data_IF_728148115379
#
_entry.id   IF_728148115379
#
_cell.length_a   1.000
_cell.length_b   1.000
_cell.length_c   1.000
_cell.angle_alpha   90.00
_cell.angle_beta   90.00
_cell.angle_gamma   90.00
#
_symmetry.space_group_name_H-M   'P 1'
#
loop_
_entity.id
_entity.type
_entity.pdbx_description
1 polymer ?
#
# COMPACT_ATOMS: atom_id res chain seq x y z
N UNK A 1 36.90 52.78 44.57
CA UNK A 1 36.32 51.79 44.73
C UNK A 1 34.75 51.86 43.53
N UNK A 2 34.90 51.62 42.35
CA UNK A 2 34.05 51.30 41.43
C UNK A 2 33.17 50.30 40.99
N UNK A 3 31.83 50.94 41.80
CA UNK A 3 30.59 50.10 42.01
C UNK A 3 30.47 49.51 40.50
N UNK A 4 30.59 48.25 40.00
CA UNK A 4 29.89 48.09 38.83
C UNK A 4 28.64 47.39 38.36
N UNK A 5 27.37 48.55 38.68
CA UNK A 5 25.55 48.13 38.34
C UNK A 5 26.00 46.65 37.70
N UNK A 6 24.90 46.16 37.71
CA UNK A 6 24.81 44.85 37.48
C UNK A 6 23.99 44.58 35.91
N UNK A 7 24.66 44.76 35.23
CA UNK A 7 24.13 44.69 33.44
C UNK A 7 22.72 43.72 33.57
N UNK A 8 21.64 44.43 33.38
CA UNK A 8 20.30 43.70 33.02
C UNK A 8 20.06 43.21 31.38
N UNK A 9 20.69 41.67 31.37
CA UNK A 9 20.64 41.40 30.28
C UNK A 9 19.79 39.89 30.67
N UNK A 10 18.53 39.97 31.66
CA UNK A 10 17.93 38.50 30.96
C UNK A 10 16.41 38.43 30.79
N UNK A 11 16.66 39.53 29.89
CA UNK A 11 14.55 39.76 29.51
C UNK A 11 14.52 39.52 27.84
N UNK A 12 15.96 39.48 27.42
CA UNK A 12 15.49 39.02 25.90
C UNK A 12 15.73 37.73 25.23
N UNK A 13 16.53 37.17 26.22
CA UNK A 13 16.63 35.56 25.88
C UNK A 13 15.48 34.55 26.23
N UNK A 14 14.85 35.31 27.18
CA UNK A 14 13.34 35.06 27.41
C UNK A 14 12.25 34.97 26.42
N UNK A 15 12.37 36.02 25.77
CA UNK A 15 11.51 36.53 24.90
C UNK A 15 11.73 35.62 23.46
N UNK A 16 12.84 35.69 23.08
CA UNK A 16 13.06 34.87 21.62
C UNK A 16 13.17 33.20 21.96
N UNK A 17 13.74 32.52 23.29
CA UNK A 17 13.31 31.18 23.44
C UNK A 17 11.21 31.07 23.91
N UNK A 18 10.39 31.55 23.96
CA UNK A 18 9.31 31.84 23.87
C UNK A 18 8.60 32.15 22.63
N UNK A 19 9.43 32.97 21.17
CA UNK A 19 8.61 33.15 20.08
C UNK A 19 9.01 31.15 19.48
N UNK A 20 10.29 30.70 19.56
CA UNK A 20 10.75 29.93 18.99
C UNK A 20 10.17 28.73 19.38
N UNK A 21 9.80 28.77 20.59
CA UNK A 21 9.18 27.25 21.09
C UNK A 21 7.34 27.68 20.33
N UNK A 22 6.53 28.89 20.60
CA UNK A 22 5.72 29.18 19.26
C UNK A 22 5.42 28.81 18.05
N UNK A 23 6.78 28.80 17.12
CA UNK A 23 7.06 28.63 15.81
C UNK A 23 7.08 27.45 16.29
N UNK A 24 7.84 26.96 16.86
CA UNK A 24 7.74 25.11 16.98
C UNK A 24 6.50 24.55 16.86
N UNK A 25 5.47 25.24 17.77
CA UNK A 25 4.24 24.40 18.15
C UNK A 25 3.19 24.72 16.73
N UNK A 26 3.19 26.07 16.52
CA UNK A 26 2.62 26.34 15.04
C UNK A 26 3.01 25.48 14.37
N UNK A 27 4.05 25.37 13.76
CA UNK A 27 4.71 24.02 12.40
C UNK A 27 3.92 22.76 12.93
N UNK A 28 4.48 22.50 14.29
CA UNK A 28 4.07 20.96 14.33
C UNK A 28 2.47 20.85 14.43
N UNK A 29 1.80 21.90 14.80
CA UNK A 29 -0.10 22.10 14.39
C UNK A 29 -0.49 21.80 12.74
N UNK A 30 0.24 22.83 12.43
CA UNK A 30 0.13 22.89 10.83
C UNK A 30 0.46 21.86 10.04
N UNK A 31 1.69 20.95 10.36
CA UNK A 31 1.81 19.48 10.12
C UNK A 31 0.95 18.95 10.42
N UNK A 32 0.37 18.23 11.48
CA UNK A 32 -0.71 17.42 11.81
C UNK A 32 -1.63 17.96 10.96
N UNK A 33 -2.20 19.05 11.44
CA UNK A 33 -3.45 19.64 10.34
C UNK A 33 -3.18 18.86 8.67
N UNK A 34 -2.19 19.38 8.24
CA UNK A 34 -1.76 18.98 7.15
C UNK A 34 -1.89 17.33 6.66
N UNK A 35 -1.56 16.76 7.76
CA UNK A 35 -1.42 15.21 7.56
C UNK A 35 -2.69 14.54 7.86
N UNK A 36 -3.16 15.31 8.39
CA UNK A 36 -5.26 14.58 8.56
C UNK A 36 -5.61 14.88 7.40
N UNK A 37 -5.66 16.43 6.95
CA UNK A 37 -6.22 16.86 5.94
C UNK A 37 -5.65 15.55 4.33
N UNK A 38 -4.79 15.37 4.64
CA UNK A 38 -4.32 14.05 3.71
C UNK A 38 -4.77 12.87 3.74
N UNK A 39 -4.77 12.21 4.76
CA UNK A 39 -5.41 11.30 5.47
C UNK A 39 -6.75 11.06 4.95
N UNK A 40 -7.47 12.14 5.23
CA UNK A 40 -9.19 12.41 5.08
C UNK A 40 -8.89 12.36 3.34
N UNK A 41 -8.39 12.81 2.66
CA UNK A 41 -8.57 13.04 1.28
C UNK A 41 -7.78 11.68 0.72
N UNK A 42 -7.20 11.03 1.49
CA UNK A 42 -7.30 9.33 0.51
C UNK A 42 -7.96 8.44 1.27
N UNK A 43 -8.76 8.73 2.13
CA UNK A 43 -9.39 8.00 2.61
C UNK A 43 -10.91 7.97 2.07
N UNK A 44 -10.84 9.16 1.97
CA UNK A 44 -12.48 9.65 1.17
C UNK A 44 -12.88 8.83 -0.07
N UNK A 45 -12.04 8.45 -0.95
CA UNK A 45 -12.76 7.51 -1.51
C UNK A 45 -12.79 5.81 -1.69
N UNK A 46 -12.37 5.42 -0.58
CA UNK A 46 -12.67 4.17 0.01
C UNK A 46 -14.11 4.10 1.23
N UNK A 47 -14.23 4.99 1.43
CA UNK A 47 -15.38 5.19 2.65
C UNK A 47 -16.64 5.45 1.36
N UNK A 48 -16.43 6.64 0.44
CA UNK A 48 -17.32 6.38 -0.49
C UNK A 48 -17.87 5.35 -1.34
N UNK A 49 -16.70 4.48 -1.82
CA UNK A 49 -17.01 3.11 -2.11
C UNK A 49 -17.97 2.47 -1.09
N UNK A 50 -17.45 2.19 0.23
CA UNK A 50 -18.53 1.12 1.23
C UNK A 50 -19.36 2.22 1.13
N UNK A 51 -19.93 3.08 1.21
CA UNK A 51 -21.01 3.96 1.31
C UNK A 51 -22.03 3.57 0.37
N UNK A 52 -21.37 3.67 -0.75
CA UNK A 52 -22.33 3.61 -2.09
C UNK A 52 -22.68 1.80 -2.69
N UNK A 53 -22.21 1.41 -2.00
CA UNK A 53 -22.08 -0.22 -2.16
C UNK A 53 -23.00 -0.69 -1.26
N UNK A 54 -23.79 0.29 -0.10
CA UNK A 54 -24.59 0.05 0.86
C UNK A 54 -26.00 0.43 0.30
N UNK A 55 -26.07 1.20 -0.89
CA UNK A 55 -27.18 1.98 -1.77
C UNK A 55 -27.97 1.04 -2.49
N UNK A 56 -29.12 0.40 -2.41
CA UNK A 56 -29.33 0.07 -3.45
C UNK A 56 -30.09 0.32 -4.57
N UNK A 57 -30.55 1.70 -4.63
CA UNK A 57 -31.42 2.00 -5.55
C UNK A 57 -30.09 2.95 -6.87
N UNK A 58 -29.30 3.00 -7.75
CA UNK A 58 -28.67 3.53 -9.00
C UNK A 58 -29.82 4.42 -9.33
N UNK A 59 -30.87 4.72 -9.08
CA UNK A 59 -31.19 6.05 -9.57
C UNK A 59 -31.01 7.05 -8.74
N UNK A 60 -31.59 6.94 -7.81
CA UNK A 60 -30.77 7.63 -6.56
C UNK A 60 -29.68 8.54 -6.12
N UNK A 61 -28.60 7.26 -6.58
CA UNK A 61 -26.91 7.68 -6.54
C UNK A 61 -26.95 8.41 -7.83
N UNK A 62 -27.74 8.74 -8.91
CA UNK A 62 -27.45 9.18 -10.04
C UNK A 62 -28.44 10.45 -10.68
N UNK A 63 -29.18 10.96 -9.33
CA UNK A 63 -29.64 11.67 -9.18
C UNK A 63 -29.11 12.90 -8.21
N UNK A 64 -28.79 12.25 -7.19
CA UNK A 64 -27.88 12.85 -5.86
C UNK A 64 -26.59 13.49 -6.42
N UNK A 65 -25.92 12.98 -7.52
CA UNK A 65 -24.49 12.86 -8.34
C UNK A 65 -23.46 14.27 -7.77
N UNK A 66 -24.65 15.18 -7.93
CA UNK A 66 -24.36 16.60 -7.88
C UNK A 66 -24.01 17.34 -6.55
N UNK A 67 -24.83 16.05 -5.57
CA UNK A 67 -24.88 16.55 -3.86
C UNK A 67 -24.21 15.76 -3.12
N UNK A 68 -23.49 16.71 -2.00
CA UNK A 68 -23.16 15.84 -0.98
C UNK A 68 -23.64 14.80 -0.41
N UNK A 69 -25.09 14.99 -1.00
CA UNK A 69 -26.02 13.95 -0.17
C UNK A 69 -25.93 12.37 -0.54
N UNK A 70 -25.23 12.11 -2.18
CA UNK A 70 -24.40 11.00 -2.82
C UNK A 70 -23.66 10.61 -1.80
N UNK A 71 -23.17 10.93 -0.49
CA UNK A 71 -22.60 10.18 0.41
C UNK A 71 -23.01 9.60 1.59
N UNK A 72 -24.10 10.29 1.72
CA UNK A 72 -25.30 9.44 2.86
C UNK A 72 -26.01 8.87 2.49
N UNK A 73 -26.16 7.45 2.94
CA UNK A 73 -27.07 6.56 2.78
C UNK A 73 -28.38 6.76 3.38
N UNK A 74 -29.08 6.76 2.52
CA UNK A 74 -30.90 7.17 3.24
C UNK A 74 -31.76 5.31 3.35
N UNK A 75 -31.01 4.54 2.67
CA UNK A 75 -31.25 3.10 2.78
C UNK A 75 -29.83 2.27 2.91
N UNK A 76 -30.03 1.68 4.02
CA UNK A 76 -28.77 0.63 4.10
C UNK A 76 -29.39 -0.89 3.61
N UNK A 77 -28.88 -1.10 2.37
CA UNK A 77 -29.06 -2.52 2.15
C UNK A 77 -27.86 -3.33 1.67
N UNK A 78 -27.56 -4.53 1.53
CA UNK A 78 -26.58 -5.93 1.39
C UNK A 78 -27.26 -6.57 -0.09
N UNK A 79 -28.09 -6.10 -0.90
CA UNK A 79 -28.72 -6.41 -2.06
C UNK A 79 -27.76 -6.33 -2.81
N UNK A 80 -26.87 -5.41 -2.93
CA UNK A 80 -25.64 -5.24 -3.82
C UNK A 80 -24.65 -6.66 -4.12
N UNK A 81 -24.16 -6.84 -2.50
CA UNK A 81 -23.84 -8.00 -2.35
C UNK A 81 -24.36 -9.46 -2.82
N UNK A 82 -25.82 -9.49 -2.38
CA UNK A 82 -26.00 -10.50 -2.86
C UNK A 82 -26.33 -10.93 -4.39
N UNK A 83 -26.62 -9.52 -5.41
CA UNK A 83 -26.94 -9.47 -6.54
C UNK A 83 -25.71 -9.99 -7.18
N UNK A 84 -24.22 -9.62 -6.72
CA UNK A 84 -22.54 -9.39 -7.03
C UNK A 84 -22.45 -11.10 -6.93
N UNK A 85 -22.78 -12.13 -6.06
CA UNK A 85 -22.56 -13.01 -5.50
C UNK A 85 -23.31 -14.14 -6.39
N UNK A 86 -24.56 -13.66 -6.82
CA UNK A 86 -26.11 -14.26 -7.84
C UNK A 86 -25.26 -14.47 -9.29
N UNK A 87 -24.55 -13.53 -9.68
CA UNK A 87 -23.72 -13.76 -10.74
C UNK A 87 -22.73 -14.70 -11.02
N UNK A 88 -22.92 -15.52 -12.00
CA UNK A 88 -22.35 -16.82 -11.99
C UNK A 88 -20.54 -16.17 -12.27
N UNK A 89 -20.09 -17.12 -11.02
CA UNK A 89 -18.64 -16.96 -11.59
C UNK A 89 -17.39 -16.49 -10.47
N UNK A 90 -18.26 -15.32 -9.76
CA UNK A 90 -17.82 -14.54 -8.74
C UNK A 90 -17.33 -15.01 -7.93
N UNK A 91 -18.03 -15.71 -6.87
CA UNK A 91 -17.37 -16.54 -6.09
C UNK A 91 -15.86 -17.66 -6.30
N UNK A 92 -16.11 -18.24 -7.68
CA UNK A 92 -15.05 -18.80 -8.02
C UNK A 92 -14.06 -17.81 -8.74
N UNK A 93 -13.92 -16.81 -8.89
CA UNK A 93 -13.10 -16.21 -9.09
C UNK A 93 -12.59 -15.35 -7.58
N UNK A 94 -13.26 -15.17 -7.15
CA UNK A 94 -12.51 -15.05 -5.71
C UNK A 94 -11.57 -15.58 -5.05
N UNK A 95 -12.27 -17.21 -5.26
CA UNK A 95 -11.83 -18.44 -4.30
C UNK A 95 -10.64 -18.54 -4.84
N UNK A 96 -10.51 -18.37 -6.77
CA UNK A 96 -9.20 -18.55 -7.25
C UNK A 96 -8.13 -17.41 -6.94
N UNK A 97 -8.50 -16.16 -6.55
CA UNK A 97 -7.56 -15.06 -6.20
C UNK A 97 -7.27 -15.20 -4.86
N UNK A 98 -7.70 -15.91 -4.13
CA UNK A 98 -7.35 -16.36 -2.94
C UNK A 98 -6.70 -17.04 -2.39
N UNK A 99 -6.56 -18.40 -3.51
CA UNK A 99 -5.77 -19.19 -3.35
C UNK A 99 -4.71 -18.78 -4.09
N UNK A 100 -4.89 -18.37 -5.58
CA UNK A 100 -3.51 -17.87 -6.09
C UNK A 100 -2.26 -16.87 -5.20
N UNK A 101 -2.97 -16.10 -4.43
CA UNK A 101 -2.28 -15.50 -3.98
C UNK A 101 -1.54 -15.87 -2.50
N UNK A 102 -2.58 -16.85 -1.73
CA UNK A 102 -1.90 -17.50 -0.28
C UNK A 102 -0.83 -18.24 -0.89
N UNK A 103 -0.96 -19.37 -1.89
CA UNK A 103 0.19 -20.23 -2.14
C UNK A 103 1.51 -19.07 -2.76
N UNK A 104 1.44 -17.84 -3.85
CA UNK A 104 2.24 -17.59 -4.44
C UNK A 104 2.93 -16.56 -2.96
N UNK A 105 2.54 -15.93 -2.32
CA UNK A 105 3.40 -15.47 -1.05
C UNK A 105 3.39 -16.17 -0.12
N UNK A 106 2.57 -17.71 0.30
CA UNK A 106 3.14 -18.53 1.33
C UNK A 106 4.97 -19.27 0.87
N UNK A 107 4.57 -19.52 -0.43
CA UNK A 107 5.57 -20.06 -1.23
C UNK A 107 6.85 -19.04 -1.37
N UNK A 108 6.50 -17.87 -1.71
CA UNK A 108 7.69 -16.93 -1.64
C UNK A 108 8.36 -16.78 -0.47
N UNK A 109 7.25 -16.29 0.63
CA UNK A 109 7.74 -16.13 1.95
C UNK A 109 8.85 -17.06 2.35
N UNK A 110 8.37 -17.94 1.97
CA UNK A 110 9.52 -19.98 2.35
C UNK A 110 10.69 -19.26 1.67
N UNK A 111 10.61 -19.56 -0.09
CA UNK A 111 11.71 -19.68 -0.77
C UNK A 111 12.53 -18.51 -0.55
N UNK A 112 12.36 -17.00 -0.55
CA UNK A 112 13.34 -16.06 -0.11
C UNK A 112 13.14 -15.92 1.07
N UNK A 113 12.77 -16.16 2.13
CA UNK A 113 13.66 -16.50 3.51
C UNK A 113 14.95 -17.26 3.44
N UNK A 114 14.52 -18.42 2.83
CA UNK A 114 15.62 -19.16 2.79
C UNK A 114 16.91 -18.88 2.02
N UNK A 115 16.73 -18.42 1.08
CA UNK A 115 17.65 -17.93 0.39
C UNK A 115 18.50 -16.52 0.93
N UNK A 116 17.24 -15.40 1.95
CA UNK A 116 18.25 -14.49 2.63
C UNK A 116 18.62 -14.96 3.82
N UNK A 117 18.47 -15.94 4.26
CA UNK A 117 19.28 -16.41 5.43
C UNK A 117 20.41 -17.31 4.77
N UNK A 118 20.42 -17.79 3.43
CA UNK A 118 22.09 -18.59 3.30
C UNK A 118 22.57 -17.04 2.64
N UNK A 119 22.18 -16.37 2.35
CA UNK A 119 23.07 -15.35 1.73
C UNK A 119 23.26 -14.10 2.92
N UNK A 120 23.00 -14.55 4.13
CA UNK A 120 23.30 -13.05 4.97
C UNK A 120 23.90 -14.11 6.16
N UNK A 121 23.68 -15.44 6.51
CA UNK A 121 24.40 -16.10 7.48
C UNK A 121 25.56 -17.21 7.05
N UNK A 122 25.23 -17.79 5.77
CA UNK A 122 26.11 -18.99 4.86
C UNK A 122 27.40 -18.33 5.01
N UNK A 123 28.54 -18.66 4.59
CA UNK A 123 30.09 -18.33 4.03
C UNK A 123 30.18 -19.50 3.23
N UNK A 124 29.68 -19.38 2.04
CA UNK A 124 30.03 -20.46 1.14
C UNK A 124 30.61 -19.34 -0.24
N UNK A 125 31.46 -19.93 -1.27
CA UNK A 125 32.07 -19.27 -2.28
C UNK A 125 31.25 -18.81 -3.30
N UNK A 126 31.18 -17.48 -3.72
CA UNK A 126 30.05 -17.10 -5.10
C UNK A 126 29.05 -16.29 -4.09
N UNK A 127 28.48 -16.33 -2.95
CA UNK A 127 27.74 -15.36 -2.36
C UNK A 127 27.82 -14.45 -3.09
N UNK A 128 28.68 -13.62 -3.01
CA UNK A 128 28.90 -12.05 -3.53
C UNK A 128 28.25 -12.23 -4.73
N UNK A 129 28.84 -12.96 -5.69
CA UNK A 129 28.43 -13.15 -7.19
C UNK A 129 26.82 -13.22 -7.35
N UNK A 130 26.38 -14.08 -6.34
CA UNK A 130 24.78 -14.33 -6.43
C UNK A 130 23.90 -12.84 -6.15
N UNK A 131 24.45 -12.60 -5.04
CA UNK A 131 24.13 -10.77 -4.60
C UNK A 131 23.48 -9.90 -5.60
N UNK A 132 24.83 -9.77 -5.86
CA UNK A 132 25.34 -9.19 -7.47
C UNK A 132 24.07 -8.97 -8.49
N UNK A 133 24.01 -10.61 -8.78
CA UNK A 133 23.22 -11.07 -9.57
C UNK A 133 21.69 -10.91 -8.95
N UNK A 134 21.12 -11.16 -7.88
CA UNK A 134 20.26 -10.94 -7.91
C UNK A 134 19.61 -9.47 -7.88
N UNK A 135 20.48 -8.05 -7.45
CA UNK A 135 19.99 -7.39 -7.26
C UNK A 135 20.30 -6.75 -8.64
N UNK A 136 21.09 -7.09 -10.11
CA UNK A 136 20.86 -6.97 -11.05
C UNK A 136 19.78 -7.07 -11.94
N UNK A 137 18.91 -8.08 -11.34
CA UNK A 137 17.95 -9.13 -11.72
C UNK A 137 16.80 -7.68 -11.60
N UNK A 138 17.11 -7.42 -10.60
CA UNK A 138 16.12 -6.41 -9.91
C UNK A 138 15.82 -5.49 -11.07
N UNK A 139 16.74 -4.75 -11.90
CA UNK A 139 17.08 -3.82 -12.41
C UNK A 139 16.14 -3.66 -13.71
N UNK A 140 15.74 -5.21 -14.16
CA UNK A 140 15.31 -5.95 -15.35
C UNK A 140 13.84 -5.84 -15.35
N UNK A 141 13.03 -4.84 -16.06
CA UNK A 141 11.94 -4.81 -16.05
C UNK A 141 10.90 -5.52 -16.37
N UNK A 142 10.11 -6.05 -15.55
CA UNK A 142 9.16 -7.46 -16.09
C UNK A 142 8.57 -7.26 -17.51
N UNK A 143 8.37 -6.32 -18.05
CA UNK A 143 7.49 -6.24 -19.11
C UNK A 143 8.69 -6.94 -20.25
N UNK A 144 10.17 -6.49 -20.13
CA UNK A 144 10.83 -7.79 -20.77
C UNK A 144 11.20 -8.57 -21.45
N UNK A 145 10.50 -9.75 -19.73
CA UNK A 145 10.90 -10.71 -19.50
C UNK A 145 9.37 -11.76 -19.70
N UNK A 146 8.37 -10.88 -20.09
CA UNK A 146 7.04 -11.39 -20.16
C UNK A 146 6.85 -12.23 -21.47
N UNK A 147 7.15 -12.01 -22.80
CA UNK A 147 7.19 -12.29 -24.11
C UNK A 147 7.93 -13.49 -23.86
N UNK A 148 9.34 -13.71 -22.83
CA UNK A 148 10.21 -15.02 -23.00
C UNK A 148 9.38 -15.66 -22.06
N UNK A 149 9.00 -15.84 -20.94
CA UNK A 149 7.66 -15.91 -20.26
C UNK A 149 7.18 -16.70 -20.51
N UNK A 150 5.87 -16.15 -21.64
CA UNK A 150 4.83 -16.77 -22.42
C UNK A 150 5.00 -17.88 -22.87
N UNK A 151 6.70 -17.42 -23.93
CA UNK A 151 6.83 -19.15 -24.38
C UNK A 151 7.40 -19.94 -24.33
N UNK A 152 7.69 -19.65 -23.11
CA UNK A 152 8.18 -20.94 -21.73
C UNK A 152 7.15 -21.42 -21.36
N UNK A 153 5.78 -20.67 -20.50
CA UNK A 153 4.57 -21.12 -19.52
C UNK A 153 4.15 -22.04 -21.48
N UNK A 154 3.78 -21.40 -22.85
CA UNK A 154 3.05 -22.03 -23.57
C UNK A 154 3.64 -23.65 -23.94
N UNK A 155 4.78 -23.52 -24.02
CA UNK A 155 5.33 -24.55 -24.26
C UNK A 155 5.77 -25.51 -23.52
N UNK A 156 5.31 -25.60 -22.34
CA UNK A 156 4.78 -26.46 -20.44
C UNK A 156 3.71 -26.81 -21.03
N UNK A 157 2.49 -26.15 -22.02
CA UNK A 157 1.67 -26.38 -21.61
C UNK A 157 0.28 -25.54 -20.36
N UNK A 158 0.96 -25.07 -19.79
CA UNK A 158 0.49 -24.09 -18.53
C UNK A 158 -0.48 -23.17 -18.48
N UNK A 159 -0.74 -22.56 -19.80
CA UNK A 159 -1.86 -21.74 -20.44
C UNK A 159 -3.19 -22.27 -19.60
N UNK A 160 -3.72 -21.07 -18.64
CA UNK A 160 -5.02 -21.17 -18.13
C UNK A 160 -5.15 -22.39 -16.86
N UNK A 161 -3.89 -22.70 -16.09
CA UNK A 161 -3.56 -23.14 -15.32
C UNK A 161 -2.90 -22.12 -14.10
N UNK A 162 -3.35 -22.55 -12.81
CA UNK A 162 -2.72 -21.76 -11.34
C UNK A 162 -1.06 -22.03 -11.99
N UNK A 163 -0.56 -22.93 -12.82
CA UNK A 163 1.16 -22.93 -12.43
C UNK A 163 1.32 -21.80 -12.69
N UNK A 164 0.94 -21.12 -14.25
CA UNK A 164 1.28 -19.83 -14.95
C UNK A 164 1.21 -18.33 -13.41
N UNK A 165 0.44 -18.72 -12.56
CA UNK A 165 0.10 -17.36 -11.59
C UNK A 165 0.92 -17.60 -10.51
N UNK A 166 1.38 -18.79 -10.41
CA UNK A 166 1.96 -18.84 -8.94
C UNK A 166 3.87 -19.41 -9.36
N UNK A 167 4.12 -20.15 -9.91
CA UNK A 167 5.33 -21.25 -10.02
C UNK A 167 6.48 -19.65 -10.47
N UNK A 168 6.02 -18.38 -11.20
CA UNK A 168 7.53 -17.90 -12.15
C UNK A 168 7.06 -16.85 -10.69
N UNK A 169 6.42 -16.39 -10.04
CA UNK A 169 6.40 -15.34 -9.04
C UNK A 169 6.76 -15.67 -7.69
N UNK A 170 7.04 -16.83 -7.28
CA UNK A 170 7.14 -17.39 -5.94
C UNK A 170 8.52 -17.32 -5.91
N UNK A 171 9.72 -17.02 -6.38
CA UNK A 171 10.90 -16.08 -6.33
C UNK A 171 11.04 -15.06 -6.59
N UNK A 172 9.84 -14.00 -6.70
CA UNK A 172 10.41 -13.01 -7.39
C UNK A 172 10.59 -11.87 -6.27
N UNK A 173 11.51 -11.24 -6.18
CA UNK A 173 12.14 -10.37 -4.75
C UNK A 173 11.34 -9.41 -4.68
#
# INVERSE_FOLDING_TARGET
>A
MTVLAPTTEPLEIDDEARASRRRRRVRRVLLYVLMIALAVFFVFPVVAMVVLSLQPDETQILADQQSIWAFIPRTFSLQNYRDVFDRDGVARSLFNSVLITTLTVGFGLIVNSMCAFSLARLQWPGRRILLALIVALMIVPFQSVSVPLLLIVNRLNWLDTYHVQIVPFVANP
#
